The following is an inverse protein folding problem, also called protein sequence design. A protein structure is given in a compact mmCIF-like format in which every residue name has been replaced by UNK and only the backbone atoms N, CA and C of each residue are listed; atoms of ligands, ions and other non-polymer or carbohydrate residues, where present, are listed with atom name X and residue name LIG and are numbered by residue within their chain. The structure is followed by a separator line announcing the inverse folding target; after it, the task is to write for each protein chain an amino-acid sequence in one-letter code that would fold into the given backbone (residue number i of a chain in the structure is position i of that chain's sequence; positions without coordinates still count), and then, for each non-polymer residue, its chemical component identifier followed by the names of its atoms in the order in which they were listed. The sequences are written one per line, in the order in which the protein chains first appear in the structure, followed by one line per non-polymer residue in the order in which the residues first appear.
data_IF_847168961563
#
_entry.id   IF_847168961563
#
_cell.length_a   1.000
_cell.length_b   1.000
_cell.length_c   1.000
_cell.angle_alpha   90.00
_cell.angle_beta   90.00
_cell.angle_gamma   90.00
#
_symmetry.space_group_name_H-M   'P 1'
#
loop_
_entity.id
_entity.type
_entity.pdbx_description
1 polymer ?
#
# COMPACT_ATOMS: atom_id res chain seq x y z
N UNK A 1 -2.90 -45.48 84.01
CA UNK A 1 -3.04 -43.82 83.62
C UNK A 1 -3.07 -44.13 82.22
N UNK A 2 -4.32 -44.13 82.00
CA UNK A 2 -4.37 -43.90 80.35
C UNK A 2 -4.86 -42.40 79.91
N UNK A 3 -3.59 -41.50 79.31
CA UNK A 3 -4.00 -40.33 78.86
C UNK A 3 -4.93 -40.20 77.49
N UNK A 4 -6.13 -39.99 77.03
CA UNK A 4 -7.15 -39.77 76.08
C UNK A 4 -6.81 -38.09 75.19
N UNK A 5 -6.00 -38.22 74.10
CA UNK A 5 -5.62 -37.03 72.88
C UNK A 5 -6.75 -36.45 72.67
N UNK A 6 -7.39 -35.56 72.76
CA UNK A 6 -8.76 -35.16 72.03
C UNK A 6 -8.23 -34.18 70.83
N UNK A 7 -8.86 -34.84 69.46
CA UNK A 7 -8.55 -34.06 68.56
C UNK A 7 -9.41 -33.44 68.02
N UNK A 8 -9.48 -32.11 68.00
CA UNK A 8 -10.03 -30.70 67.42
C UNK A 8 -10.02 -31.07 65.65
N UNK A 9 -11.28 -31.21 65.06
CA UNK A 9 -11.47 -30.98 63.96
C UNK A 9 -11.86 -29.60 63.56
N UNK A 10 -11.34 -28.89 63.22
CA UNK A 10 -10.98 -27.49 62.32
C UNK A 10 -12.25 -27.71 61.02
N UNK A 11 -13.00 -26.91 60.72
CA UNK A 11 -13.82 -27.56 59.59
C UNK A 11 -13.64 -26.14 58.69
N UNK A 12 -12.84 -26.25 57.37
CA UNK A 12 -12.96 -25.38 56.42
C UNK A 12 -14.06 -25.04 55.13
N UNK A 13 -15.21 -24.34 55.77
CA UNK A 13 -15.65 -23.95 54.83
C UNK A 13 -15.11 -23.04 53.52
N UNK A 14 -15.07 -23.97 52.33
CA UNK A 14 -14.49 -23.40 51.08
C UNK A 14 -15.60 -22.43 50.37
N UNK A 15 -15.47 -21.34 50.31
CA UNK A 15 -16.29 -19.93 49.74
C UNK A 15 -15.50 -20.21 48.25
N UNK A 16 -17.21 -20.70 47.66
CA UNK A 16 -16.69 -20.51 46.15
C UNK A 16 -16.88 -19.06 45.91
N UNK A 17 -16.15 -18.55 45.10
CA UNK A 17 -16.25 -17.04 44.71
C UNK A 17 -17.05 -17.72 43.23
N UNK A 18 -17.88 -17.63 42.59
CA UNK A 18 -18.24 -17.28 41.76
C UNK A 18 -18.25 -16.63 40.77
N UNK A 19 -16.63 -15.83 40.10
CA UNK A 19 -16.29 -14.94 39.16
C UNK A 19 -17.23 -15.01 38.25
N UNK A 20 -18.00 -13.85 38.24
CA UNK A 20 -18.51 -13.07 36.78
C UNK A 20 -18.20 -13.86 35.60
N UNK A 21 -17.87 -14.48 34.63
CA UNK A 21 -17.78 -14.03 32.96
C UNK A 21 -17.34 -12.83 32.59
N UNK A 22 -16.52 -12.72 33.14
CA UNK A 22 -16.05 -11.12 32.67
C UNK A 22 -15.70 -11.65 30.90
N UNK A 23 -16.77 -11.21 29.94
CA UNK A 23 -16.42 -10.63 29.21
C UNK A 23 -15.31 -10.34 28.49
N UNK A 24 -13.53 -10.46 28.03
CA UNK A 24 -12.86 -10.05 28.26
C UNK A 24 -13.61 -9.58 26.53
N UNK A 25 -13.63 -8.23 27.02
CA UNK A 25 -13.36 -7.63 26.04
C UNK A 25 -11.58 -7.05 25.56
N UNK A 26 -11.41 -7.25 24.44
CA UNK A 26 -10.27 -7.83 23.91
C UNK A 26 -9.22 -6.11 24.06
N UNK A 27 -8.88 -6.10 24.95
CA UNK A 27 -7.75 -4.97 25.07
C UNK A 27 -7.29 -4.23 24.77
N UNK A 28 -6.59 -5.51 23.45
CA UNK A 28 -5.66 -4.32 22.30
C UNK A 28 -6.81 -3.58 20.87
N UNK A 29 -8.13 -4.43 21.22
CA UNK A 29 -9.00 -3.53 20.80
C UNK A 29 -9.89 -2.23 21.04
N UNK A 30 -9.97 -2.18 22.61
CA UNK A 30 -9.94 -1.17 23.37
C UNK A 30 -8.95 -0.14 23.52
N UNK A 31 -7.80 0.00 23.60
CA UNK A 31 -6.31 0.36 23.50
C UNK A 31 -6.21 1.19 22.14
N UNK A 32 -7.16 0.30 20.53
CA UNK A 32 -6.67 0.41 19.37
C UNK A 32 -7.88 1.89 19.40
N UNK A 33 -9.24 1.76 20.03
CA UNK A 33 -10.10 2.56 20.02
C UNK A 33 -9.72 4.23 20.90
N UNK A 34 -9.42 3.82 21.67
CA UNK A 34 -8.97 5.31 22.56
C UNK A 34 -7.21 5.37 21.92
N UNK A 35 -6.82 5.02 21.08
CA UNK A 35 -5.87 5.91 20.35
C UNK A 35 -5.75 7.09 19.37
N UNK A 36 -5.27 7.95 19.64
CA UNK A 36 -5.75 9.19 18.78
C UNK A 36 -4.98 8.77 17.32
N UNK A 37 -6.07 9.09 16.73
CA UNK A 37 -5.88 8.49 15.11
C UNK A 37 -4.66 9.83 14.38
N UNK A 38 -3.56 9.19 13.89
CA UNK A 38 -2.56 10.23 12.93
C UNK A 38 -3.08 11.14 12.39
N UNK A 39 -2.38 12.10 12.13
CA UNK A 39 -3.26 13.65 11.24
C UNK A 39 -2.77 12.97 9.99
N UNK A 40 -1.80 11.99 9.61
CA UNK A 40 -1.70 11.67 8.37
C UNK A 40 -1.49 10.31 8.10
N UNK A 41 -1.89 9.67 7.25
CA UNK A 41 -1.82 8.71 6.94
C UNK A 41 -1.32 8.22 5.27
N UNK A 42 -1.41 6.92 4.86
CA UNK A 42 -0.88 6.15 3.49
C UNK A 42 -1.95 5.42 2.92
N UNK A 43 -2.03 5.62 1.49
CA UNK A 43 -3.61 5.02 0.72
C UNK A 43 -2.76 3.64 0.16
N UNK A 44 -1.64 3.32 -0.06
CA UNK A 44 -0.84 2.17 -0.10
C UNK A 44 0.88 1.59 0.91
N UNK A 45 1.28 2.68 1.04
CA UNK A 45 2.67 2.33 1.62
C UNK A 45 3.19 3.67 2.01
N UNK A 46 3.78 3.43 3.83
CA UNK A 46 4.13 4.47 4.25
C UNK A 46 5.59 5.43 2.78
N UNK A 47 5.24 6.70 3.16
CA UNK A 47 6.32 7.28 2.37
C UNK A 47 6.19 7.15 0.60
N UNK A 48 4.95 6.79 0.22
CA UNK A 48 4.78 6.19 -1.22
C UNK A 48 3.33 7.12 -1.50
N UNK A 49 2.35 7.00 -0.78
CA UNK A 49 1.24 7.60 -1.05
C UNK A 49 0.81 8.12 0.26
N UNK A 50 1.11 9.34 0.46
CA UNK A 50 0.62 9.77 1.58
C UNK A 50 -0.83 10.56 1.71
N UNK A 51 -1.55 10.45 2.32
CA UNK A 51 -2.67 11.99 2.60
C UNK A 51 -3.18 12.55 4.10
N UNK A 52 -2.73 13.45 3.69
CA UNK A 52 -3.45 14.34 4.70
C UNK A 52 -4.67 14.38 5.12
N UNK A 53 -5.10 14.10 6.40
CA UNK A 53 -6.84 14.29 6.86
C UNK A 53 -6.74 15.51 7.14
N UNK A 54 -7.93 16.01 6.41
CA UNK A 54 -8.67 17.41 6.19
C UNK A 54 -10.05 17.01 6.34
N UNK A 55 -11.03 18.30 6.93
CA UNK A 55 -12.64 18.29 7.16
C UNK A 55 -13.33 18.44 6.29
N UNK A 56 -13.84 17.97 5.14
CA UNK A 56 -14.67 17.94 3.91
C UNK A 56 -15.77 18.77 4.38
N UNK A 57 -16.55 18.68 5.63
CA UNK A 57 -17.84 19.59 5.89
C UNK A 57 -17.32 19.01 7.69
N UNK A 58 -18.06 19.69 8.49
CA UNK A 58 -17.90 20.43 9.72
C UNK A 58 -18.14 18.58 10.00
N UNK A 59 -17.09 17.41 10.83
CA UNK A 59 -17.64 16.34 11.40
C UNK A 59 -17.44 15.20 10.37
N UNK A 60 -17.24 15.71 8.94
CA UNK A 60 -16.79 14.46 7.95
C UNK A 60 -15.32 14.78 7.37
N UNK A 61 -14.31 14.02 7.97
CA UNK A 61 -13.13 13.87 7.46
C UNK A 61 -12.91 12.97 6.04
N UNK A 62 -12.03 13.63 5.11
CA UNK A 62 -11.64 12.93 4.04
C UNK A 62 -11.04 11.88 3.98
N UNK A 63 -10.75 11.32 5.10
CA UNK A 63 -9.80 10.32 5.41
C UNK A 63 -9.96 9.88 6.76
N UNK A 64 -10.31 8.53 7.00
CA UNK A 64 -10.00 7.73 8.33
C UNK A 64 -8.59 6.63 8.48
N UNK A 65 -7.71 7.21 9.49
CA UNK A 65 -6.35 6.40 9.77
C UNK A 65 -6.60 5.72 10.46
N UNK A 66 -6.12 4.48 10.11
CA UNK A 66 -5.43 2.95 11.09
C UNK A 66 -4.33 3.68 11.80
N UNK A 67 -5.08 3.74 13.59
CA UNK A 67 -4.17 3.89 14.71
C UNK A 67 -2.89 2.91 14.66
N UNK A 68 -3.15 2.08 13.97
CA UNK A 68 -2.04 0.60 14.12
C UNK A 68 -0.95 0.72 12.99
N UNK A 69 -1.31 1.24 12.07
CA UNK A 69 -0.74 0.84 10.77
C UNK A 69 -0.07 2.19 10.05
N UNK A 70 -1.31 3.39 10.51
CA UNK A 70 -1.36 4.68 9.41
C UNK A 70 -1.54 4.65 8.49
N UNK A 71 -2.66 3.30 7.58
CA UNK A 71 -2.88 3.42 6.38
C UNK A 71 -4.42 3.60 6.52
N UNK A 72 -4.65 4.44 5.49
CA UNK A 72 -5.85 4.54 5.06
C UNK A 72 -7.59 3.18 5.61
N UNK A 73 -8.29 3.33 5.79
CA UNK A 73 -9.64 2.75 6.20
C UNK A 73 -10.40 2.83 5.53
N UNK A 74 -10.57 4.24 5.47
CA UNK A 74 -12.10 4.48 5.09
C UNK A 74 -11.72 5.88 3.96
N UNK A 75 -12.77 5.85 2.72
CA UNK A 75 -12.63 7.46 2.39
C UNK A 75 -14.21 8.50 2.19
N UNK A 76 -13.75 9.29 2.28
CA UNK A 76 -15.07 10.08 1.70
C UNK A 76 -15.21 9.95 0.71
N UNK A 77 -14.33 10.40 -0.49
CA UNK A 77 -14.38 10.49 -1.88
C UNK A 77 -13.19 9.76 -1.99
N UNK A 78 -13.39 8.75 -2.25
CA UNK A 78 -12.13 7.42 -3.41
C UNK A 78 -11.62 7.97 -4.43
N UNK A 79 -11.75 8.81 -4.99
CA UNK A 79 -11.44 9.36 -6.09
C UNK A 79 -11.20 10.49 -6.17
N UNK A 80 -10.93 11.20 -5.09
CA UNK A 80 -10.74 12.82 -4.98
C UNK A 80 -9.21 12.69 -5.65
N UNK A 81 -9.11 13.70 -6.22
CA UNK A 81 -7.61 13.67 -7.30
C UNK A 81 -7.28 12.72 -8.15
N UNK A 82 -8.27 12.45 -8.44
CA UNK A 82 -8.06 10.88 -9.84
C UNK A 82 -7.85 11.61 -10.84
N UNK A 83 -7.36 10.96 -11.79
CA UNK A 83 -7.11 11.26 -13.55
C UNK A 83 -7.89 10.39 -14.54
N UNK A 84 -8.29 9.88 -15.44
CA UNK A 84 -8.54 9.16 -16.56
C UNK A 84 -7.10 8.25 -16.38
N UNK A 85 -7.23 6.62 -16.47
CA UNK A 85 -6.11 5.74 -16.47
C UNK A 85 -5.48 6.04 -18.07
N UNK A 86 -5.49 6.52 -18.83
CA UNK A 86 -5.58 6.13 -20.45
C UNK A 86 -5.83 5.59 -21.44
N UNK A 87 -5.65 5.22 -22.48
CA UNK A 87 -5.85 4.12 -23.55
C UNK A 87 -4.85 2.98 -22.36
N UNK A 88 -5.59 1.50 -22.78
CA UNK A 88 -4.82 0.62 -22.13
C UNK A 88 -4.81 -0.41 -23.90
N UNK A 89 -3.86 -0.50 -24.29
CA UNK A 89 -4.08 -1.83 -25.67
C UNK A 89 -4.27 -3.38 -25.24
N UNK A 90 -4.24 -3.23 -23.68
CA UNK A 90 -4.30 -5.11 -23.86
C UNK A 90 -6.08 -5.05 -23.14
N UNK A 91 -6.68 -5.71 -24.35
CA UNK A 91 -8.20 -5.76 -24.18
C UNK A 91 -8.80 -6.65 -22.49
N UNK A 92 -9.08 -5.64 -21.94
CA UNK A 92 -10.00 -6.93 -20.88
C UNK A 92 -11.60 -6.49 -20.60
N UNK A 93 -12.16 -7.40 -19.47
CA UNK A 93 -13.38 -7.08 -19.66
C UNK A 93 -14.03 -5.96 -19.29
N UNK A 94 -13.55 -4.84 -18.40
CA UNK A 94 -13.53 -3.74 -17.98
C UNK A 94 -12.80 -2.64 -18.95
N UNK A 95 -12.37 -2.77 -19.87
CA UNK A 95 -12.15 -1.81 -21.06
C UNK A 95 -13.49 -0.66 -21.20
N UNK A 96 -14.70 -0.63 -20.90
CA UNK A 96 -15.72 0.17 -21.26
C UNK A 96 -15.88 1.03 -19.52
N UNK A 97 -15.04 0.87 -18.42
CA UNK A 97 -15.32 1.05 -17.04
C UNK A 97 -14.55 2.70 -17.43
N UNK A 98 -15.10 3.41 -16.22
CA UNK A 98 -14.11 4.66 -15.82
C UNK A 98 -13.16 4.58 -15.16
N UNK A 99 -12.38 3.95 -15.55
CA UNK A 99 -11.16 3.65 -15.17
C UNK A 99 -10.21 5.08 -14.56
N UNK A 100 -9.77 5.38 -13.26
CA UNK A 100 -9.06 5.99 -12.88
C UNK A 100 -7.61 5.88 -12.09
N UNK A 101 -6.87 6.78 -12.30
CA UNK A 101 -5.23 6.49 -11.21
C UNK A 101 -4.88 7.85 -10.48
N UNK A 102 -4.38 8.31 -9.31
CA UNK A 102 -4.06 9.17 -8.36
C UNK A 102 -2.85 9.95 -9.78
N UNK A 103 -2.77 10.71 -10.01
CA UNK A 103 -1.52 11.35 -10.35
C UNK A 103 -0.21 11.40 -9.73
N UNK A 104 0.52 11.27 -10.20
CA UNK A 104 1.90 10.92 -9.10
C UNK A 104 3.15 12.19 -9.82
N UNK A 105 2.89 12.78 -10.84
CA UNK A 105 3.54 13.84 -10.82
C UNK A 105 4.01 15.14 -9.69
N UNK A 106 2.71 15.34 -9.25
CA UNK A 106 2.85 16.26 -7.81
C UNK A 106 3.16 15.31 -6.69
N UNK A 107 3.32 14.02 -6.87
CA UNK A 107 3.92 13.62 -5.67
C UNK A 107 5.83 13.43 -5.70
N UNK A 108 6.21 14.00 -7.19
CA UNK A 108 7.55 13.89 -7.10
C UNK A 108 8.48 14.91 -6.35
N UNK A 109 9.61 14.50 -5.35
CA UNK A 109 10.60 15.28 -4.84
C UNK A 109 10.72 16.15 -5.34
N UNK A 110 11.17 16.41 -6.96
CA UNK A 110 11.34 17.51 -8.11
C UNK A 110 10.85 17.06 -9.20
N UNK A 111 9.49 17.88 -8.41
CA UNK A 111 8.52 18.18 -9.66
C UNK A 111 8.56 19.44 -10.19
N UNK A 112 9.82 20.15 -10.36
CA UNK A 112 10.60 20.90 -11.15
C UNK A 112 10.55 20.36 -12.29
N UNK A 113 10.07 21.39 -14.12
CA UNK A 113 10.40 20.70 -14.97
C UNK A 113 11.84 20.86 -14.97
N UNK A 114 12.49 19.56 -15.84
CA UNK A 114 14.40 19.36 -15.85
C UNK A 114 14.64 21.06 -16.09
N UNK A 115 13.99 21.56 -17.08
CA UNK A 115 14.30 23.40 -17.59
C UNK A 115 14.39 24.22 -16.41
N UNK A 116 13.77 24.33 -15.17
CA UNK A 116 13.89 25.14 -13.98
C UNK A 116 15.31 25.04 -13.42
N UNK A 117 16.06 23.85 -13.70
CA UNK A 117 17.56 23.94 -13.40
C UNK A 117 18.20 24.03 -14.26
N UNK A 118 17.87 23.90 -15.66
CA UNK A 118 18.91 23.95 -17.11
C UNK A 118 18.59 25.53 -17.01
N UNK A 119 18.07 26.71 -17.02
CA UNK A 119 18.03 27.68 -17.27
C UNK A 119 17.38 27.72 -18.99
N UNK A 120 16.41 26.97 -18.87
CA UNK A 120 15.38 26.88 -20.11
C UNK A 120 16.08 26.22 -20.96
N UNK A 121 17.23 25.11 -20.98
CA UNK A 121 17.68 25.03 -22.35
C UNK A 121 17.98 23.13 -21.25
N UNK A 122 17.32 22.33 -22.87
CA UNK A 122 17.77 20.76 -22.38
C UNK A 122 19.32 20.44 -22.07
N UNK A 123 19.44 20.08 -20.90
CA UNK A 123 20.83 19.35 -20.92
C UNK A 123 21.04 18.74 -21.67
N UNK A 124 22.52 18.85 -22.13
CA UNK A 124 22.87 18.13 -23.51
C UNK A 124 22.27 16.68 -24.16
N UNK A 125 22.05 16.72 -25.17
CA UNK A 125 21.13 15.35 -25.19
C UNK A 125 22.11 14.37 -25.54
N UNK A 126 22.01 13.07 -24.83
CA UNK A 126 23.27 12.47 -24.67
C UNK A 126 23.17 11.49 -25.26
N UNK A 127 24.21 11.42 -26.52
CA UNK A 127 24.72 10.58 -27.88
C UNK A 127 24.19 9.48 -27.43
N UNK A 128 24.11 8.98 -26.84
CA UNK A 128 24.08 6.97 -26.50
C UNK A 128 23.41 6.97 -25.07
N UNK A 129 22.83 6.02 -24.97
CA UNK A 129 22.21 5.22 -23.89
C UNK A 129 22.95 4.65 -22.77
N UNK A 130 24.64 5.05 -23.10
CA UNK A 130 25.05 4.10 -21.87
C UNK A 130 25.19 4.68 -20.45
N UNK A 131 25.17 3.43 -19.61
CA UNK A 131 25.11 3.91 -18.46
C UNK A 131 26.89 5.18 -18.05
N UNK A 132 26.85 6.37 -17.18
CA UNK A 132 27.68 7.30 -16.68
C UNK A 132 27.40 7.64 -15.09
N UNK A 133 28.35 8.15 -14.97
CA UNK A 133 28.11 8.76 -13.48
C UNK A 133 27.24 10.29 -13.54
N UNK A 134 26.10 10.22 -12.56
CA UNK A 134 25.50 11.60 -12.74
C UNK A 134 26.10 12.57 -11.91
N UNK A 135 25.67 13.75 -12.37
CA UNK A 135 26.59 14.76 -10.82
C UNK A 135 25.37 15.42 -10.28
N UNK A 136 24.43 14.63 -10.56
CA UNK A 136 22.75 15.74 -9.97
C UNK A 136 21.95 14.45 -10.08
N UNK A 137 20.92 14.32 -8.60
CA UNK A 137 19.77 13.39 -8.85
C UNK A 137 20.86 11.92 -8.03
N UNK A 138 21.67 12.37 -6.93
CA UNK A 138 22.31 11.41 -6.05
C UNK A 138 21.30 11.15 -5.23
N UNK A 139 20.45 11.85 -4.79
CA UNK A 139 19.66 11.79 -3.79
C UNK A 139 18.49 10.69 -3.87
N UNK A 140 17.78 10.23 -5.33
CA UNK A 140 17.11 9.46 -6.23
C UNK A 140 18.23 8.49 -6.32
N UNK A 141 19.11 8.06 -6.95
CA UNK A 141 19.73 6.69 -6.78
C UNK A 141 21.01 7.29 -6.31
N UNK A 142 21.84 6.40 -5.21
CA UNK A 142 23.34 7.38 -4.78
C UNK A 142 24.08 7.02 -5.68
N UNK A 143 23.97 5.87 -6.32
CA UNK A 143 25.07 5.21 -7.09
C UNK A 143 24.47 4.97 -8.52
N UNK A 144 24.40 6.22 -9.53
CA UNK A 144 23.96 5.59 -11.19
C UNK A 144 24.31 4.88 -11.83
N UNK A 145 25.75 4.59 -11.23
CA UNK A 145 26.34 3.49 -11.93
C UNK A 145 26.05 1.95 -11.58
N UNK A 146 24.98 2.40 -10.51
CA UNK A 146 24.53 0.57 -9.66
C UNK A 146 23.06 0.49 -9.56
N UNK A 147 22.56 1.20 -10.28
CA UNK A 147 20.81 0.91 -10.49
C UNK A 147 20.59 -0.80 -10.82
N UNK A 148 20.43 -1.16 -9.42
CA UNK A 148 19.87 -2.87 -9.34
C UNK A 148 18.80 -3.04 -10.63
N UNK A 149 18.25 -2.75 -10.81
CA UNK A 149 16.91 -2.91 -11.78
C UNK A 149 17.63 -3.63 -12.86
N UNK A 150 16.58 -4.70 -13.23
CA UNK A 150 16.47 -5.61 -14.11
C UNK A 150 17.84 -6.35 -13.99
N UNK A 151 18.95 -6.36 -12.84
CA UNK A 151 20.25 -7.10 -12.54
C UNK A 151 21.70 -6.16 -13.20
N UNK A 152 20.97 -4.87 -13.05
CA UNK A 152 21.93 -3.91 -13.36
C UNK A 152 21.61 -3.66 -15.02
N UNK A 153 20.86 -4.18 -15.80
CA UNK A 153 20.74 -4.78 -17.65
C UNK A 153 20.24 -2.79 -17.75
N UNK A 154 19.85 -2.80 -16.74
CA UNK A 154 18.14 -1.21 -16.87
C UNK A 154 19.70 -0.05 -16.50
N UNK A 155 19.22 0.92 -17.79
CA UNK A 155 19.64 2.38 -17.64
C UNK A 155 18.49 3.43 -17.66
N UNK A 156 18.42 4.55 -16.52
CA UNK A 156 18.11 5.57 -16.81
C UNK A 156 17.16 6.11 -18.17
N UNK A 157 17.29 5.67 -19.14
CA UNK A 157 16.78 6.22 -20.27
C UNK A 157 16.36 5.10 -20.74
N UNK A 158 16.19 4.23 -20.48
CA UNK A 158 15.40 2.76 -21.06
C UNK A 158 13.86 3.11 -20.63
N UNK A 159 13.73 4.03 -19.29
CA UNK A 159 12.56 4.10 -18.51
C UNK A 159 11.95 5.68 -18.92
N UNK A 160 13.26 6.91 -18.30
CA UNK A 160 12.76 8.17 -19.13
C UNK A 160 13.13 8.53 -20.23
N UNK A 161 12.52 9.23 -21.15
CA UNK A 161 12.77 9.94 -22.51
C UNK A 161 13.98 10.96 -22.56
N UNK A 162 15.19 10.24 -23.45
CA UNK A 162 16.23 10.94 -23.39
C UNK A 162 16.16 12.68 -23.71
N UNK A 163 15.11 12.68 -24.72
CA UNK A 163 14.71 14.02 -25.21
C UNK A 163 13.73 14.76 -24.80
N UNK A 164 13.02 13.92 -24.29
CA UNK A 164 11.84 14.59 -23.11
C UNK A 164 11.76 13.98 -21.60
N UNK A 165 12.71 14.48 -20.85
CA UNK A 165 12.84 13.97 -19.40
C UNK A 165 11.35 14.05 -18.25
N UNK A 166 10.57 14.88 -18.77
CA UNK A 166 9.55 15.25 -17.94
C UNK A 166 8.09 13.99 -18.68
N UNK A 167 8.77 12.88 -19.10
CA UNK A 167 7.72 11.99 -19.62
C UNK A 167 8.92 10.56 -19.20
N UNK A 168 8.15 9.40 -19.54
CA UNK A 168 9.28 8.00 -19.86
C UNK A 168 8.66 7.97 -21.05
N UNK A 169 9.52 6.83 -21.79
CA UNK A 169 9.64 6.02 -23.09
C UNK A 169 8.54 4.77 -23.55
N UNK A 170 8.29 4.97 -24.30
CA UNK A 170 7.32 3.53 -24.34
C UNK A 170 8.57 2.31 -25.58
N UNK A 171 8.39 1.67 -26.55
CA UNK A 171 9.06 0.44 -27.23
C UNK A 171 9.60 1.26 -28.31
N UNK A 172 8.47 1.84 -28.87
CA UNK A 172 8.55 2.62 -30.59
C UNK A 172 9.33 4.59 -30.29
N UNK A 173 9.42 4.27 -29.08
CA UNK A 173 10.17 5.57 -28.56
C UNK A 173 9.12 7.03 -28.49
N UNK A 174 7.69 6.40 -28.21
CA UNK A 174 6.90 7.68 -28.45
C UNK A 174 6.83 8.08 -26.37
N UNK A 175 6.30 8.89 -26.37
CA UNK A 175 6.11 9.50 -24.83
C UNK A 175 4.70 8.77 -24.08
N UNK A 176 5.35 8.37 -22.83
CA UNK A 176 4.28 8.04 -21.99
C UNK A 176 4.59 8.97 -20.53
N UNK A 177 3.40 9.83 -20.08
CA UNK A 177 3.03 10.59 -19.16
C UNK A 177 4.09 10.25 -17.99
N UNK A 178 4.06 11.14 -16.68
CA UNK A 178 4.62 10.22 -15.81
C UNK A 178 3.52 10.00 -14.72
N UNK A 179 2.15 10.45 -15.03
CA UNK A 179 1.08 9.51 -13.99
C UNK A 179 0.78 8.36 -14.41
N UNK A 180 1.30 7.82 -15.70
CA UNK A 180 0.92 6.62 -16.65
C UNK A 180 2.08 5.73 -16.35
N UNK A 181 2.48 5.37 -15.14
CA UNK A 181 4.03 4.74 -15.16
C UNK A 181 2.92 3.12 -15.57
N UNK A 182 2.41 2.31 -15.19
CA UNK A 182 2.24 1.08 -15.63
C UNK A 182 1.91 0.50 -17.14
N UNK A 183 1.76 1.90 -18.06
CA UNK A 183 2.39 1.84 -19.76
C UNK A 183 3.54 1.04 -19.68
N UNK A 184 4.29 2.46 -19.02
CA UNK A 184 6.49 1.93 -19.40
C UNK A 184 6.40 0.88 -18.55
N UNK A 185 5.89 0.21 -17.36
CA UNK A 185 6.49 -0.71 -16.73
C UNK A 185 6.18 -2.39 -17.75
N UNK A 186 4.39 -2.44 -17.89
CA UNK A 186 4.43 -3.32 -19.10
C UNK A 186 5.10 -3.52 -20.15
N UNK A 187 6.10 -2.84 -20.74
CA UNK A 187 6.77 -2.96 -21.64
C UNK A 187 7.51 -4.38 -21.08
N UNK A 188 8.28 -4.31 -19.87
CA UNK A 188 9.24 -5.59 -19.60
C UNK A 188 8.19 -6.16 -18.56
N UNK A 189 7.35 -6.22 -17.98
CA UNK A 189 6.32 -6.70 -16.98
C UNK A 189 4.97 -7.10 -17.10
N UNK A 190 5.08 -7.70 -18.20
CA UNK A 190 3.76 -8.04 -18.92
C UNK A 190 3.40 -8.92 -18.08
N UNK A 191 3.09 -10.12 -17.88
CA UNK A 191 2.37 -10.51 -17.16
C UNK A 191 1.54 -9.97 -15.81
N UNK A 192 2.53 -9.47 -14.89
CA UNK A 192 2.22 -8.60 -13.76
C UNK A 192 1.52 -7.59 -14.12
N UNK A 193 1.36 -7.02 -15.37
CA UNK A 193 0.63 -5.59 -16.16
C UNK A 193 -0.87 -5.85 -16.54
N UNK A 194 -0.75 -7.34 -17.24
CA UNK A 194 -1.88 -8.41 -16.76
C UNK A 194 -2.90 -8.51 -16.05
N UNK A 195 -2.26 -9.04 -14.75
CA UNK A 195 -3.06 -9.05 -13.45
C UNK A 195 -3.12 -7.78 -12.82
N UNK A 196 -2.37 -6.82 -12.73
CA UNK A 196 -3.02 -5.56 -12.47
C UNK A 196 -3.87 -4.61 -12.98
N UNK A 197 -3.96 -5.03 -14.44
CA UNK A 197 -5.11 -4.11 -14.59
C UNK A 197 -6.37 -5.05 -14.83
N UNK A 198 -6.27 -6.43 -14.75
CA UNK A 198 -7.37 -7.37 -14.00
C UNK A 198 -7.64 -7.42 -12.74
N UNK A 199 -6.87 -6.15 -12.02
CA UNK A 199 -7.32 -6.15 -10.15
C UNK A 199 -6.79 -7.39 -9.58
N UNK A 200 -5.91 -8.60 -10.00
CA UNK A 200 -5.48 -9.20 -9.20
C UNK A 200 -4.11 -9.00 -8.30
N UNK A 201 -3.24 -7.92 -9.15
CA UNK A 201 -2.58 -7.50 -8.55
C UNK A 201 -2.25 -5.86 -8.16
N UNK A 202 -2.42 -5.95 -6.86
CA UNK A 202 -2.07 -3.98 -6.90
C UNK A 202 -3.34 -4.18 -6.20
N UNK A 203 -3.72 -2.61 -5.81
CA UNK A 203 -5.41 -2.45 -5.35
C UNK A 203 -5.91 -1.88 -5.87
N UNK A 204 -7.62 -2.69 -5.86
CA UNK A 204 -8.46 -1.55 -6.72
C UNK A 204 -9.70 -1.06 -5.56
N UNK A 205 -10.19 -0.04 -5.98
CA UNK A 205 -11.52 0.52 -5.55
C UNK A 205 -12.44 1.02 -6.26
N UNK A 206 -13.75 1.26 -5.50
CA UNK A 206 -15.06 1.48 -6.52
C UNK A 206 -15.82 0.33 -6.91
N UNK A 207 -16.89 0.89 -7.77
CA UNK A 207 -17.95 -0.02 -8.00
C UNK A 207 -17.74 -1.47 -8.44
N UNK A 208 -18.46 -2.16 -8.04
CA UNK A 208 -18.55 -3.57 -8.60
C UNK A 208 -19.50 -3.95 -10.00
N UNK A 209 -20.20 -3.00 -10.28
CA UNK A 209 -21.03 -3.18 -11.41
C UNK A 209 -20.21 -2.85 -12.56
N UNK A 210 -20.58 -3.37 -13.58
CA UNK A 210 -19.98 -3.14 -14.75
C UNK A 210 -20.17 -1.90 -15.41
N UNK A 211 -19.03 -1.26 -15.88
CA UNK A 211 -18.94 0.57 -16.41
C UNK A 211 -18.95 1.27 -14.90
N UNK A 212 -19.37 0.66 -13.69
CA UNK A 212 -19.46 1.43 -13.08
C UNK A 212 -17.76 2.32 -12.64
N UNK A 213 -17.23 3.30 -12.16
CA UNK A 213 -15.94 4.20 -11.71
C UNK A 213 -15.47 3.02 -10.72
N UNK A 214 -13.88 3.19 -10.85
CA UNK A 214 -13.07 2.36 -10.46
C UNK A 214 -11.69 2.90 -10.21
N UNK A 215 -11.13 3.07 -9.62
CA UNK A 215 -9.19 3.33 -8.76
C UNK A 215 -8.86 2.17 -8.58
N UNK A 216 -7.70 2.22 -9.73
CA UNK A 216 -6.66 1.26 -9.42
C UNK A 216 -5.25 2.38 -9.23
N UNK A 217 -4.40 1.61 -8.12
CA UNK A 217 -3.05 2.09 -7.81
C UNK A 217 -1.92 1.66 -8.42
N UNK A 218 -1.70 2.67 -9.02
CA UNK A 218 0.01 2.63 -10.03
C UNK A 218 1.31 1.95 -9.42
N UNK A 219 1.86 1.22 -10.37
CA UNK A 219 2.71 0.55 -10.09
C UNK A 219 4.04 1.50 -8.93
N UNK A 220 3.79 2.56 -8.86
CA UNK A 220 4.32 3.57 -8.46
C UNK A 220 3.99 4.30 -7.09
N UNK A 221 2.93 3.86 -6.80
CA UNK A 221 2.24 3.80 -5.65
C UNK A 221 2.47 2.66 -4.36
N UNK A 222 2.80 1.44 -4.84
CA UNK A 222 3.45 0.35 -4.05
C UNK A 222 5.40 0.13 -4.59
N UNK A 223 5.94 0.76 -5.83
CA UNK A 223 7.33 0.36 -5.89
C UNK A 223 7.57 1.62 -6.12
N UNK A 224 8.90 1.47 -6.41
CA UNK A 224 9.68 2.50 -6.34
C UNK A 224 10.79 1.79 -7.21
N UNK A 225 10.73 2.18 -8.68
CA UNK A 225 11.38 1.64 -9.69
C UNK A 225 13.37 2.25 -9.17
N UNK A 226 13.68 3.20 -8.74
CA UNK A 226 15.18 3.34 -8.66
C UNK A 226 15.33 2.81 -7.17
N UNK A 227 14.64 2.18 -6.33
CA UNK A 227 14.75 1.11 -5.39
C UNK A 227 14.25 -0.40 -4.98
N UNK A 228 13.39 -0.75 -6.24
CA UNK A 228 12.62 -2.12 -6.08
C UNK A 228 13.01 -3.09 -5.99
N UNK A 229 14.51 -3.59 -6.00
CA UNK A 229 15.36 -4.70 -5.80
C UNK A 229 15.84 -4.71 -4.20
N UNK A 230 16.03 -3.34 -3.35
CA UNK A 230 16.12 -3.17 -2.24
C UNK A 230 15.43 -3.56 -1.05
N UNK A 231 14.37 -3.02 -2.05
CA UNK A 231 12.87 -3.30 -0.77
C UNK A 231 11.95 -4.01 -1.48
N UNK A 232 12.64 -4.97 -2.21
CA UNK A 232 11.72 -5.96 -2.96
C UNK A 232 10.46 -6.43 -2.21
N UNK A 233 10.44 -6.78 -1.05
CA UNK A 233 9.58 -7.66 0.20
C UNK A 233 9.89 -6.91 1.20
N UNK A 234 8.97 -5.62 1.31
CA UNK A 234 8.59 -4.75 2.44
C UNK A 234 7.44 -4.59 2.74
N UNK A 235 6.99 -6.09 3.15
CA UNK A 235 5.49 -6.26 4.09
C UNK A 235 4.56 -4.99 3.99
N UNK A 236 3.02 -5.29 3.76
CA UNK A 236 1.93 -4.50 4.70
C UNK A 236 1.98 -4.61 6.15
N UNK A 237 2.56 -3.94 6.90
CA UNK A 237 1.81 -4.53 8.06
C UNK A 237 -0.04 -4.79 8.17
N UNK A 238 -0.61 -5.83 8.80
CA UNK A 238 -1.92 -5.87 8.58
C UNK A 238 -2.50 -5.18 9.46
N UNK A 239 -3.91 -4.88 9.27
CA UNK A 239 -4.73 -4.17 10.06
C UNK A 239 -5.05 -5.56 11.07
N UNK A 240 -5.46 -4.86 12.69
CA UNK A 240 -5.89 -5.67 13.27
C UNK A 240 -7.01 -6.72 13.03
N UNK A 241 -7.36 -7.82 13.84
CA UNK A 241 -8.88 -8.99 12.95
C UNK A 241 -9.40 -7.82 13.42
N UNK A 242 -10.68 -8.16 12.59
CA UNK A 242 -12.39 -7.87 12.57
C UNK A 242 -12.21 -8.46 14.09
N UNK A 243 -13.68 -7.89 14.77
CA UNK A 243 -14.13 -8.33 16.02
C UNK A 243 -14.95 -9.13 15.80
N UNK A 244 -14.96 -10.32 16.94
CA UNK A 244 -15.24 -11.49 16.75
C UNK A 244 -16.88 -11.16 17.21
N UNK A 245 -17.88 -11.96 15.98
CA UNK A 245 -19.29 -11.54 16.51
C UNK A 245 -19.40 -12.20 17.94
N UNK A 246 -20.68 -11.44 17.84
CA UNK A 246 -21.18 -11.25 19.58
C UNK A 246 -21.26 -12.32 20.64
N UNK A 247 -21.51 -13.53 19.75
CA UNK A 247 -21.64 -15.12 20.03
C UNK A 247 -20.51 -15.67 20.49
N UNK A 248 -19.34 -15.46 19.89
CA UNK A 248 -18.04 -15.75 20.41
C UNK A 248 -17.09 -14.98 20.95
N UNK A 249 -16.01 -15.68 22.11
CA UNK A 249 -15.28 -14.51 22.64
C UNK A 249 -14.04 -14.36 21.85
N UNK A 250 -13.62 -15.91 21.08
CA UNK A 250 -12.28 -16.11 20.54
C UNK A 250 -12.29 -16.85 19.10
N UNK A 251 -11.06 -17.19 18.58
CA UNK A 251 -11.00 -17.68 17.69
C UNK A 251 -10.68 -19.58 17.53
N UNK A 252 -11.32 -19.97 18.64
CA UNK A 252 -11.21 -21.54 19.20
C UNK A 252 -11.92 -22.39 18.16
N UNK A 253 -12.90 -21.89 17.46
CA UNK A 253 -13.57 -22.67 16.16
C UNK A 253 -12.56 -22.54 15.19
N UNK A 254 -11.56 -22.02 14.69
CA UNK A 254 -10.61 -22.19 13.46
C UNK A 254 -10.20 -23.21 13.86
N UNK A 255 -9.68 -23.37 15.32
CA UNK A 255 -8.49 -24.48 15.29
C UNK A 255 -9.03 -26.11 15.55
N UNK A 256 -10.13 -26.56 14.88
CA UNK A 256 -10.87 -27.53 14.57
C UNK A 256 -10.94 -27.88 13.84
N UNK A 257 -10.63 -27.43 12.62
CA UNK A 257 -10.39 -27.87 11.13
C UNK A 257 -9.30 -28.73 10.45
N UNK A 258 -7.63 -29.11 11.45
CA UNK A 258 -6.55 -29.53 11.50
C UNK A 258 -6.26 -30.83 11.57
N UNK A 259 -7.34 -30.93 12.86
CA UNK A 259 -7.13 -32.77 13.23
C UNK A 259 -8.10 -33.82 13.17
N UNK A 260 -8.07 -33.94 11.92
CA UNK A 260 -9.16 -34.97 11.76
C UNK A 260 -10.06 -35.64 10.53
N UNK A 261 -8.96 -36.02 9.27
CA UNK A 261 -9.58 -37.17 8.27
C UNK A 261 -8.08 -37.72 7.85
N UNK A 262 -7.74 -38.36 8.36
CA UNK A 262 -7.11 -39.20 7.91
C UNK A 262 -7.31 -41.00 8.48
N UNK A 263 -8.41 -41.82 7.51
CA UNK A 263 -8.47 -42.90 7.59
C UNK A 263 -7.84 -43.59 6.46
#
# INVERSE_FOLDING_TARGET
MRKTALAMLASFTAVLLLAPALHAEDTYIHYLKNKQEPADCFESRDGYSNATRTEVEPGLPNVKCSNKTGGVLWWGDPFDGTEPMGEMPVEADYTREEAVVKPRTGQLKYYMPCTACHNGSMVPYPKNKNPRPLAMHQDIVPDSMNLQHGQGAIWCLDCHNARNRDTFIDHKGGEIGLNQPQRLCGKCHGEVYSDWRDGIHGKRIGSWEKGGKKRWWVCTECHNPHTVQERRFDPIAPEPRPQYPRTRANADHERGHGAGAGH
#
